data_IF_477949110383
#
_entry.id   IF_477949110383
#
_cell.length_a   1.000
_cell.length_b   1.000
_cell.length_c   1.000
_cell.angle_alpha   90.00
_cell.angle_beta   90.00
_cell.angle_gamma   90.00
#
_symmetry.space_group_name_H-M   'P 1'
#
loop_
_entity.id
_entity.type
_entity.pdbx_description
1 polymer ?
#
# COMPACT_ATOMS: atom_id res chain seq x y z
N UNK A 1 -11.55 -8.56 9.26
CA UNK A 1 -11.24 -8.75 10.23
C UNK A 1 -11.66 -8.01 11.39
N UNK A 2 -11.74 -9.02 12.31
CA UNK A 2 -12.33 -8.99 13.68
C UNK A 2 -11.56 -8.50 14.77
N UNK A 3 -11.84 -7.51 15.78
CA UNK A 3 -10.99 -7.26 16.39
C UNK A 3 -10.37 -8.41 17.38
N UNK A 4 -10.59 -9.34 17.45
CA UNK A 4 -10.27 -10.64 18.17
C UNK A 4 -8.83 -10.99 17.31
N UNK A 5 -9.26 -11.37 16.00
CA UNK A 5 -8.28 -11.87 15.29
C UNK A 5 -7.32 -10.63 14.93
N UNK A 6 -7.55 -9.16 15.13
CA UNK A 6 -6.31 -8.09 15.34
C UNK A 6 -5.69 -8.70 16.72
N UNK A 7 -6.02 -8.67 17.64
CA UNK A 7 -5.76 -8.93 18.82
C UNK A 7 -4.68 -10.03 19.55
N UNK A 8 -5.12 -11.04 18.40
CA UNK A 8 -4.48 -12.59 18.21
C UNK A 8 -3.13 -12.17 17.36
N UNK A 9 -3.32 -11.33 16.06
CA UNK A 9 -1.91 -11.55 15.10
C UNK A 9 -1.43 -11.10 15.85
N UNK A 10 -1.84 -9.44 16.78
CA UNK A 10 -0.37 -8.91 17.40
C UNK A 10 0.56 -9.31 18.56
N UNK A 11 -0.61 -10.07 19.61
CA UNK A 11 0.12 -11.35 20.71
C UNK A 11 0.75 -12.34 19.85
N UNK A 12 0.83 -12.78 18.35
CA UNK A 12 1.40 -13.48 17.54
C UNK A 12 2.72 -13.05 17.34
N UNK A 13 2.77 -12.00 16.83
CA UNK A 13 3.56 -11.27 16.22
C UNK A 13 4.77 -10.52 17.77
N UNK A 14 4.27 -10.34 18.82
CA UNK A 14 4.79 -9.90 19.94
C UNK A 14 6.02 -11.43 20.82
N UNK A 15 5.39 -12.31 20.18
CA UNK A 15 5.87 -13.58 20.73
C UNK A 15 7.03 -14.09 19.43
N UNK A 16 6.28 -13.78 18.42
CA UNK A 16 7.62 -13.84 16.74
C UNK A 16 8.79 -13.47 17.19
N UNK A 17 8.95 -12.07 17.43
CA UNK A 17 9.73 -10.84 17.55
C UNK A 17 10.40 -11.71 19.05
N UNK A 18 10.30 -11.81 19.98
CA UNK A 18 10.52 -12.14 21.76
C UNK A 18 11.25 -13.69 20.85
N UNK A 19 10.85 -14.85 20.21
CA UNK A 19 11.31 -15.85 19.99
C UNK A 19 12.56 -15.68 19.01
N UNK A 20 13.24 -14.69 18.41
CA UNK A 20 14.00 -14.04 17.62
C UNK A 20 15.34 -13.06 18.39
N UNK A 21 14.69 -12.87 19.03
CA UNK A 21 15.78 -12.43 20.44
C UNK A 21 15.34 -10.58 20.23
N UNK A 22 14.58 -10.28 19.39
CA UNK A 22 13.95 -8.59 19.69
C UNK A 22 12.56 -8.51 20.55
N UNK A 23 13.09 -7.89 21.46
CA UNK A 23 12.00 -7.60 22.44
C UNK A 23 11.03 -6.19 21.71
N UNK A 24 9.97 -6.27 21.75
CA UNK A 24 8.96 -4.74 21.28
C UNK A 24 7.96 -5.39 21.51
N UNK A 25 6.56 -4.29 22.07
CA UNK A 25 5.27 -4.81 21.84
C UNK A 25 4.72 -3.66 21.41
N UNK A 26 3.61 -4.39 20.59
CA UNK A 26 2.73 -3.92 19.64
C UNK A 26 1.76 -2.60 20.43
N UNK A 27 1.81 -1.58 20.07
CA UNK A 27 1.16 -0.80 21.32
C UNK A 27 0.15 -0.07 20.19
N UNK A 28 -0.06 -0.25 19.49
CA UNK A 28 -0.71 0.03 17.96
C UNK A 28 -1.23 -1.21 16.99
N UNK A 29 -2.31 -0.75 16.44
CA UNK A 29 -2.67 -2.14 15.64
C UNK A 29 -3.79 -1.56 14.42
N UNK A 30 -3.44 -0.88 12.75
CA UNK A 30 -4.14 -0.04 12.23
C UNK A 30 -4.52 -0.74 10.69
N UNK A 31 -5.85 -2.08 11.06
CA UNK A 31 -5.55 -2.64 10.00
C UNK A 31 -5.80 -1.63 8.71
N UNK A 32 -5.54 -1.80 7.22
CA UNK A 32 -5.51 -1.83 5.74
C UNK A 32 -6.83 -2.48 4.94
N UNK A 33 -6.80 -2.37 4.10
CA UNK A 33 -7.55 -3.21 2.88
C UNK A 33 -6.62 -4.69 2.39
N UNK A 34 -5.27 -4.24 2.39
CA UNK A 34 -4.79 -5.04 1.48
C UNK A 34 -3.52 -5.71 2.91
N UNK A 35 -2.90 -5.16 3.68
CA UNK A 35 -2.06 -4.92 4.93
C UNK A 35 -2.56 -4.67 6.41
N UNK A 36 -2.11 -5.40 7.35
CA UNK A 36 -2.14 -4.39 8.40
C UNK A 36 -0.68 -3.90 8.93
N UNK A 37 -0.82 -2.72 9.65
CA UNK A 37 0.28 -1.67 9.89
C UNK A 37 0.39 -2.29 11.41
N UNK A 38 1.08 -2.92 12.29
CA UNK A 38 1.65 -2.98 13.56
C UNK A 38 2.67 -1.90 14.34
N UNK A 39 1.92 -1.26 14.67
CA UNK A 39 3.39 -0.32 15.49
C UNK A 39 3.68 -0.95 16.55
N UNK A 40 5.02 -1.03 16.82
CA UNK A 40 6.02 -2.16 17.90
C UNK A 40 6.54 -1.17 18.84
N UNK A 41 6.52 -0.56 19.79
CA UNK A 41 7.75 0.11 20.49
C UNK A 41 8.80 -0.79 20.65
N UNK A 42 9.92 -0.51 20.39
CA UNK A 42 11.32 -1.76 20.97
C UNK A 42 11.37 -1.83 22.62
N UNK A 43 11.83 -2.52 22.70
CA UNK A 43 11.94 -2.20 24.80
C UNK A 43 13.81 -1.27 24.84
N UNK A 44 13.87 -0.98 25.90
CA UNK A 44 15.22 -0.16 26.40
C UNK A 44 16.22 -0.70 25.58
N UNK A 45 17.23 -0.29 25.24
CA UNK A 45 18.34 -0.96 24.16
C UNK A 45 18.19 -1.63 22.91
N UNK A 46 16.92 -1.95 22.32
CA UNK A 46 16.58 -2.52 21.59
C UNK A 46 16.84 -1.82 20.46
N UNK A 47 18.03 -1.97 19.21
CA UNK A 47 18.49 -1.63 18.21
C UNK A 47 17.38 -1.66 17.17
N UNK A 48 16.99 -0.57 16.21
CA UNK A 48 15.83 -0.87 15.52
C UNK A 48 15.93 -1.36 14.49
N UNK A 49 17.13 -1.48 14.12
CA UNK A 49 17.45 -2.59 12.46
C UNK A 49 17.43 -3.60 13.24
N UNK A 50 17.54 -4.04 14.20
CA UNK A 50 17.20 -5.56 14.29
C UNK A 50 15.67 -6.40 13.97
N UNK A 51 14.41 -5.24 13.90
CA UNK A 51 13.12 -5.47 13.49
C UNK A 51 13.56 -5.64 11.81
N UNK A 52 14.32 -4.93 10.64
CA UNK A 52 14.25 -4.59 9.70
C UNK A 52 14.83 -6.31 9.32
N UNK A 53 15.99 -6.43 9.97
CA UNK A 53 16.80 -7.44 9.48
C UNK A 53 15.97 -8.86 9.89
N UNK A 54 15.06 -9.15 10.63
CA UNK A 54 13.71 -9.94 10.83
C UNK A 54 12.61 -9.96 9.94
N UNK A 55 12.69 -9.02 8.81
CA UNK A 55 11.72 -9.12 7.57
C UNK A 55 11.10 -10.27 7.48
N UNK A 56 12.43 -11.42 6.90
CA UNK A 56 11.93 -12.73 5.92
C UNK A 56 11.60 -13.82 6.82
N UNK A 57 11.87 -13.91 8.27
CA UNK A 57 11.99 -14.55 9.06
C UNK A 57 10.06 -14.32 9.93
N UNK A 58 10.03 -13.02 9.87
CA UNK A 58 8.71 -12.38 10.15
C UNK A 58 7.94 -12.68 9.25
N UNK A 59 8.02 -13.15 8.00
CA UNK A 59 7.38 -12.86 6.54
C UNK A 59 7.11 -14.54 6.75
N UNK A 60 8.31 -15.74 7.06
CA UNK A 60 8.02 -16.90 7.23
C UNK A 60 7.12 -17.38 7.84
N UNK A 61 6.92 -16.87 9.58
CA UNK A 61 6.57 -17.41 10.65
C UNK A 61 5.06 -16.62 10.32
N UNK A 62 4.87 -15.30 9.95
CA UNK A 62 3.31 -14.92 10.21
C UNK A 62 2.82 -15.46 9.05
N UNK A 63 3.06 -16.66 8.16
CA UNK A 63 2.79 -17.12 7.17
C UNK A 63 2.64 -15.97 5.85
N UNK A 64 3.41 -14.67 5.57
CA UNK A 64 2.73 -13.54 4.96
C UNK A 64 4.02 -13.73 3.46
N UNK A 65 3.47 -13.46 2.53
CA UNK A 65 4.19 -13.34 1.01
C UNK A 65 5.47 -12.59 1.30
N UNK A 66 5.47 -11.48 1.90
CA UNK A 66 6.61 -10.56 2.55
C UNK A 66 6.20 -9.83 3.71
N UNK A 67 7.02 -9.07 4.53
CA UNK A 67 6.57 -7.96 5.68
C UNK A 67 7.59 -6.80 4.92
N UNK A 68 7.26 -5.70 5.28
CA UNK A 68 7.57 -4.05 5.54
C UNK A 68 7.79 -3.53 6.83
N UNK A 69 9.18 -3.76 6.81
CA UNK A 69 9.83 -2.79 8.32
C UNK A 69 10.01 -1.30 8.05
N UNK A 70 8.98 -0.95 8.68
CA UNK A 70 9.31 0.78 8.80
C UNK A 70 9.88 1.19 10.12
N UNK A 71 11.17 1.58 9.73
CA UNK A 71 11.66 1.86 10.93
C UNK A 71 12.78 3.02 10.80
N UNK A 72 12.78 4.01 11.54
CA UNK A 72 12.19 4.25 12.49
C UNK A 72 10.36 4.49 11.81
N UNK A 73 9.12 4.56 12.24
CA UNK A 73 8.55 5.62 11.90
C UNK A 73 8.73 6.69 11.99
N UNK A 74 8.12 7.62 10.98
CA UNK A 74 8.32 9.38 10.63
C UNK A 74 7.44 9.87 11.93
N UNK A 75 8.16 10.91 12.79
CA UNK A 75 7.79 11.68 14.08
C UNK A 75 7.76 10.56 15.14
N UNK A 76 7.97 9.09 15.12
CA UNK A 76 7.72 8.67 16.57
C UNK A 76 8.59 7.51 16.88
N UNK A 77 9.21 7.20 18.23
CA UNK A 77 9.95 6.27 17.99
C UNK A 77 9.81 4.64 17.95
N UNK A 78 8.51 4.19 17.30
CA UNK A 78 7.72 2.99 17.12
C UNK A 78 8.48 2.78 15.98
N UNK A 79 8.68 1.02 15.79
CA UNK A 79 8.43 0.47 14.46
C UNK A 79 7.25 -0.03 13.73
N UNK A 80 7.20 0.35 12.69
CA UNK A 80 6.19 -0.62 11.96
C UNK A 80 6.13 -0.93 11.02
N UNK A 81 5.42 -2.05 11.66
CA UNK A 81 5.39 -3.99 10.76
C UNK A 81 3.98 -3.76 9.73
N UNK A 82 4.05 -3.85 8.50
CA UNK A 82 3.01 -4.08 7.47
C UNK A 82 3.11 -5.49 6.96
N UNK A 83 1.96 -6.36 7.97
CA UNK A 83 1.77 -7.41 7.56
C UNK A 83 0.73 -7.43 6.46
N UNK A 84 0.87 -8.28 4.89
CA UNK A 84 -0.35 -8.95 4.46
C UNK A 84 -1.78 -9.44 5.37
N UNK A 85 -2.87 -9.26 4.85
CA UNK A 85 -3.81 -9.59 6.01
C UNK A 85 -4.15 -10.97 4.79
N UNK A 86 -4.92 -11.99 5.68
CA UNK A 86 -4.95 -12.97 5.14
C UNK A 86 -6.02 -13.05 3.72
N UNK A 87 -6.93 -12.60 3.98
CA UNK A 87 -7.46 -12.00 2.74
C UNK A 87 -7.86 -10.64 2.45
N UNK A 88 -6.84 -10.46 1.08
CA UNK A 88 -6.65 -9.09 1.01
C UNK A 88 -8.15 -8.36 0.10
N UNK A 89 -8.17 -7.21 0.19
CA UNK A 89 -10.00 -6.48 -0.09
C UNK A 89 -9.11 -6.40 -1.86
N UNK A 90 -10.31 -6.40 -2.88
CA UNK A 90 -9.80 -6.00 -4.06
C UNK A 90 -10.56 -4.49 -3.99
N UNK A 91 -9.46 -3.76 -4.48
CA UNK A 91 -9.35 -2.09 -4.68
C UNK A 91 -10.60 -2.22 -6.42
N UNK A 92 -11.39 -1.77 -6.20
CA UNK A 92 -12.45 -1.74 -7.36
C UNK A 92 -12.14 -0.17 -7.67
N UNK A 93 -11.62 -0.12 -9.43
CA UNK A 93 -11.57 0.94 -9.49
C UNK A 93 -12.93 1.95 -9.44
N UNK A 94 -14.08 1.71 -9.55
CA UNK A 94 -15.17 2.28 -9.37
C UNK A 94 -15.18 2.81 -7.85
N UNK A 95 -14.69 2.99 -6.99
CA UNK A 95 -14.60 2.97 -5.40
C UNK A 95 -13.63 4.18 -5.30
N UNK A 96 -13.14 4.68 -6.17
CA UNK A 96 -12.17 5.71 -6.71
C UNK A 96 -12.91 7.12 -7.65
N UNK A 97 -12.78 6.41 -8.69
CA UNK A 97 -13.72 7.26 -9.60
C UNK A 97 -14.88 8.39 -9.03
N UNK A 98 -15.90 7.15 -8.34
CA UNK A 98 -16.84 7.61 -7.42
C UNK A 98 -16.78 8.51 -5.82
N UNK A 99 -15.42 8.70 -5.67
CA UNK A 99 -15.43 9.12 -4.84
C UNK A 99 -15.31 10.85 -4.60
N UNK A 100 -16.05 11.87 -3.73
CA UNK A 100 -15.33 13.18 -3.79
C UNK A 100 -14.37 13.83 -4.26
N UNK A 101 -13.40 13.18 -3.59
CA UNK A 101 -11.57 13.49 -3.76
C UNK A 101 -11.50 13.41 -5.60
N UNK A 102 -12.07 12.17 -6.26
CA UNK A 102 -11.60 12.24 -7.77
C UNK A 102 -12.81 13.20 -8.61
N UNK A 103 -14.02 13.13 -8.53
CA UNK A 103 -15.25 13.63 -8.91
C UNK A 103 -15.39 15.51 -8.28
N UNK A 104 -14.70 15.77 -7.53
CA UNK A 104 -14.86 17.08 -7.25
C UNK A 104 -13.67 18.00 -7.80
N UNK A 105 -12.36 16.85 -7.93
CA UNK A 105 -11.00 17.63 -8.84
C UNK A 105 -11.19 18.40 -9.83
N UNK A 106 -10.24 19.65 -9.77
CA UNK A 106 -10.41 20.91 -10.43
C UNK A 106 -9.38 20.40 -11.93
N UNK A 107 -8.50 19.34 -11.68
CA UNK A 107 -7.76 19.53 -13.12
C UNK A 107 -7.91 17.64 -13.72
N UNK A 108 -8.59 17.87 -14.78
CA UNK A 108 -8.61 17.41 -16.57
C UNK A 108 -7.55 16.26 -16.09
N UNK A 109 -6.68 16.38 -15.94
CA UNK A 109 -5.50 14.95 -16.03
C UNK A 109 -5.30 14.43 -14.21
N UNK A 110 -6.15 14.49 -13.53
CA UNK A 110 -6.33 13.52 -12.59
C UNK A 110 -6.41 12.26 -12.64
N UNK A 111 -5.72 10.94 -11.77
CA UNK A 111 -5.36 10.18 -12.11
C UNK A 111 -5.85 9.45 -10.61
N UNK A 112 -6.50 8.36 -11.10
CA UNK A 112 -7.60 7.30 -9.81
C UNK A 112 -6.23 6.46 -9.61
N UNK A 113 -5.50 6.31 -8.55
CA UNK A 113 -4.41 4.92 -8.06
C UNK A 113 -5.09 4.24 -7.66
N UNK A 114 -5.98 4.48 -6.50
CA UNK A 114 -6.25 3.48 -5.87
C UNK A 114 -6.70 3.32 -4.05
N UNK A 115 -5.72 2.99 -3.43
CA UNK A 115 -6.44 3.06 -2.12
C UNK A 115 -4.81 3.18 -1.12
N UNK A 116 -4.68 3.95 -0.10
CA UNK A 116 -3.37 4.07 0.68
C UNK A 116 -3.60 2.64 1.84
N UNK A 117 -2.47 1.97 2.65
CA UNK A 117 -2.28 1.46 3.99
C UNK A 117 -3.37 1.72 4.88
N UNK A 118 -3.78 2.86 5.13
CA UNK A 118 -5.58 3.56 5.52
C UNK A 118 -6.51 2.87 5.49
N UNK A 119 -7.03 2.64 3.93
CA UNK A 119 -7.73 2.69 2.65
C UNK A 119 -8.47 3.73 2.50
N UNK A 120 -7.65 4.88 2.56
CA UNK A 120 -7.82 6.33 2.15
C UNK A 120 -7.54 6.29 0.57
N UNK A 121 -8.53 6.96 -0.06
CA UNK A 121 -8.92 7.35 -1.48
C UNK A 121 -7.52 8.01 -2.06
N UNK A 122 -6.97 7.49 -2.84
CA UNK A 122 -5.24 7.74 -3.32
C UNK A 122 -5.82 8.46 -4.92
N UNK A 123 -5.28 9.45 -5.24
CA UNK A 123 -5.48 10.43 -6.27
C UNK A 123 -4.24 10.66 -6.63
N UNK A 124 -4.04 10.86 -8.16
CA UNK A 124 -2.43 11.94 -8.51
C UNK A 124 -3.28 12.98 -9.46
N UNK A 125 -2.53 13.88 -9.62
CA UNK A 125 -2.50 15.42 -10.74
C UNK A 125 -1.54 15.20 -11.58
N UNK A 126 -1.50 14.81 -12.61
CA UNK A 126 -0.32 15.09 -13.81
C UNK A 126 -0.05 16.59 -14.39
N UNK A 127 -1.04 17.50 -13.68
CA UNK A 127 -0.69 19.18 -13.99
C UNK A 127 0.52 19.12 -12.82
N UNK A 128 0.22 18.97 -11.97
CA UNK A 128 1.28 19.23 -10.95
C UNK A 128 2.88 18.29 -10.80
N UNK A 129 2.24 16.91 -11.33
CA UNK A 129 3.71 15.82 -11.86
C UNK A 129 3.48 15.79 -13.32
N UNK A 130 4.33 16.68 -14.27
CA UNK A 130 3.83 16.81 -15.57
C UNK A 130 4.54 15.25 -16.43
N UNK A 131 5.21 14.55 -15.56
CA UNK A 131 5.57 13.13 -16.84
C UNK A 131 5.87 12.25 -15.22
N UNK A 132 5.68 11.00 -15.64
CA UNK A 132 5.00 9.74 -14.79
C UNK A 132 5.81 8.78 -14.99
N UNK A 133 6.91 8.11 -14.55
CA UNK A 133 7.52 6.77 -14.40
C UNK A 133 6.86 5.99 -14.21
N UNK A 134 6.44 4.78 -15.02
CA UNK A 134 5.95 3.57 -14.07
C UNK A 134 6.67 2.41 -14.27
N UNK A 135 7.14 1.53 -13.43
CA UNK A 135 8.04 0.50 -13.70
C UNK A 135 7.74 -0.71 -12.78
N UNK A 136 8.05 -2.03 -12.85
CA UNK A 136 7.40 -3.43 -12.42
C UNK A 136 7.70 -4.65 -12.93
N UNK A 137 7.60 -5.36 -12.71
CA UNK A 137 7.56 -6.90 -13.18
C UNK A 137 6.49 -7.63 -13.80
N UNK A 138 7.08 -8.10 -14.44
CA UNK A 138 5.79 -8.77 -14.86
C UNK A 138 4.53 -9.63 -13.82
N UNK A 139 3.46 -9.19 -13.91
CA UNK A 139 2.15 -9.80 -12.70
C UNK A 139 2.20 -8.40 -11.63
N UNK A 140 3.08 -7.91 -11.51
CA UNK A 140 3.48 -7.06 -10.74
C UNK A 140 1.94 -5.89 -10.76
N UNK A 141 1.55 -5.81 -11.64
CA UNK A 141 -0.12 -5.20 -12.09
C UNK A 141 0.55 -3.76 -13.27
N UNK A 142 1.44 -3.75 -13.26
CA UNK A 142 1.78 -2.35 -14.47
C UNK A 142 0.80 -2.56 -15.29
N UNK A 143 0.15 -3.27 -15.94
CA UNK A 143 -0.80 -3.20 -17.79
C UNK A 143 -2.47 -2.70 -16.98
N UNK A 144 -2.71 -3.57 -15.57
CA UNK A 144 -3.58 -2.78 -14.81
C UNK A 144 -3.70 -1.28 -14.47
N UNK A 145 -2.29 -0.78 -14.02
CA UNK A 145 -2.48 0.25 -13.62
C UNK A 145 -2.79 1.40 -14.90
N UNK A 146 -1.54 1.16 -15.99
CA UNK A 146 -1.65 1.98 -17.32
C UNK A 146 -3.07 1.73 -17.67
N UNK A 147 -4.11 1.19 -17.36
CA UNK A 147 -5.41 0.91 -17.76
C UNK A 147 -6.11 1.83 -16.92
N UNK A 148 -5.82 1.59 -16.10
CA UNK A 148 -6.49 2.52 -14.82
C UNK A 148 -6.29 4.18 -15.15
N UNK A 149 -5.28 4.40 -15.44
CA UNK A 149 -4.39 5.55 -15.92
C UNK A 149 -5.40 6.11 -17.22
N UNK A 150 -5.30 5.29 -18.02
CA UNK A 150 -6.00 5.90 -19.05
C UNK A 150 -7.41 5.66 -19.06
N UNK A 151 -8.46 5.10 -18.22
CA UNK A 151 -9.63 4.94 -17.98
C UNK A 151 -9.91 6.28 -17.16
N UNK A 152 -8.98 6.64 -16.10
CA UNK A 152 -9.15 8.10 -15.47
C UNK A 152 -8.91 9.33 -15.90
N UNK A 153 -8.57 9.40 -17.18
CA UNK A 153 -8.35 10.80 -17.92
C UNK A 153 -9.83 10.26 -19.05
N UNK A 154 -10.25 9.49 -19.46
CA UNK A 154 -11.03 8.77 -20.34
C UNK A 154 -12.57 9.72 -19.49
N UNK A 155 -12.24 9.42 -18.40
CA UNK A 155 -13.70 9.53 -17.33
C UNK A 155 -13.91 11.01 -17.32
N UNK A 156 -13.19 12.14 -17.85
CA UNK A 156 -12.57 13.32 -17.00
C UNK A 156 -12.34 14.53 -18.72
N UNK A 157 -12.12 13.64 -19.69
CA UNK A 157 -11.78 14.73 -20.50
C UNK A 157 -12.52 14.13 -21.85
N UNK A 158 -13.33 14.90 -22.98
CA UNK A 158 -13.75 14.60 -23.85
C UNK A 158 -12.61 14.62 -25.15
N UNK A 159 -12.79 13.83 -26.15
CA UNK A 159 -11.47 13.90 -26.86
C UNK A 159 -10.95 15.36 -27.75
N UNK A 160 -11.75 16.13 -27.59
CA UNK A 160 -10.84 17.45 -27.87
C UNK A 160 -10.26 18.34 -26.95
N UNK A 161 -10.45 17.82 -25.79
CA UNK A 161 -9.64 18.20 -25.03
C UNK A 161 -8.11 17.75 -24.31
N UNK A 162 -8.46 16.40 -24.75
CA UNK A 162 -7.48 14.90 -24.59
C UNK A 162 -7.17 14.34 -25.58
N UNK A 163 -6.10 14.40 -26.08
CA UNK A 163 -5.27 13.28 -27.13
C UNK A 163 -4.39 11.95 -26.65
N UNK A 164 -3.92 11.36 -27.14
CA UNK A 164 -3.31 9.69 -26.59
C UNK A 164 -2.32 9.69 -27.92
N UNK A 165 -1.40 9.35 -27.72
CA UNK A 165 -0.09 8.86 -28.35
C UNK A 165 0.29 7.65 -27.52
N UNK A 166 -0.39 6.23 -27.95
CA UNK A 166 -0.17 4.77 -27.12
C UNK A 166 1.43 4.39 -28.47
N UNK A 167 2.00 3.90 -27.43
CA UNK A 167 3.19 3.46 -28.34
C UNK A 167 3.13 2.11 -27.62
N UNK A 168 2.22 0.99 -28.02
CA UNK A 168 2.99 -0.66 -27.65
C UNK A 168 3.61 -1.18 -28.26
N UNK A 169 4.93 -1.79 -28.13
CA UNK A 169 6.12 -2.23 -29.12
C UNK A 169 5.65 -3.92 -28.54
N UNK A 170 4.48 -4.41 -27.84
CA UNK A 170 4.47 -5.62 -27.64
C UNK A 170 3.33 -6.26 -27.85
N UNK A 171 2.28 -5.26 -28.15
CA UNK A 171 1.06 -5.30 -28.81
C UNK A 171 0.38 -6.18 -27.13
N UNK A 172 0.82 -5.74 -26.17
CA UNK A 172 -0.13 -6.05 -24.72
C UNK A 172 -1.28 -5.28 -25.00
N UNK A 173 -1.42 -4.89 -24.75
CA UNK A 173 -3.03 -3.67 -25.19
C UNK A 173 -4.14 -4.31 -25.92
N UNK A 174 -5.19 -4.91 -25.52
CA UNK A 174 -5.93 -5.75 -25.47
C UNK A 174 -7.11 -5.11 -24.68
#
# INVERSE_FOLDING_TARGET
MSKDELVERANFLTQSLETFGVVGKVVNVSPGPVITLFEVEPAEGVRVNKFVQLSDDLARVMEASRVRVIAPIPGKSSVGIEIPNRNPDTVFFRSIINSEKFAESDSELSLAIGKTTSGEISTLDLVKMPHLLIAGTTGSGKSVCLNTIICSLLYRANPDELKFVIIDPKKGFR
#
